data_IF_160117077951
#
_entry.id   IF_160117077951
#
_cell.length_a   1.000
_cell.length_b   1.000
_cell.length_c   1.000
_cell.angle_alpha   90.00
_cell.angle_beta   90.00
_cell.angle_gamma   90.00
#
_symmetry.space_group_name_H-M   'P 1'
#
loop_
_entity.id
_entity.type
_entity.pdbx_description
1 polymer ?
#
# COMPACT_ATOMS: atom_id res chain seq x y z
N UNK A 1 19.36 -23.92 21.99
CA UNK A 1 18.51 -24.86 21.25
C UNK A 1 17.87 -24.26 20.65
N UNK A 2 18.13 -24.24 18.84
CA UNK A 2 17.54 -23.35 17.46
C UNK A 2 16.96 -24.66 16.71
N UNK A 3 15.84 -24.78 16.71
CA UNK A 3 15.22 -25.26 15.57
C UNK A 3 15.99 -25.46 14.01
N UNK A 4 16.92 -26.21 13.67
CA UNK A 4 17.42 -26.28 11.86
C UNK A 4 16.07 -26.40 11.29
N UNK A 5 16.31 -25.77 10.03
CA UNK A 5 15.05 -25.85 9.11
C UNK A 5 15.59 -26.95 8.38
N UNK A 6 14.31 -28.07 7.95
CA UNK A 6 14.54 -29.29 7.73
C UNK A 6 14.74 -29.42 5.68
N UNK A 7 14.18 -28.24 5.28
CA UNK A 7 14.35 -28.13 4.17
C UNK A 7 15.06 -26.57 3.49
N UNK A 8 15.49 -26.43 1.88
CA UNK A 8 15.88 -25.46 1.50
C UNK A 8 14.89 -24.84 0.93
N UNK A 9 13.77 -25.65 0.40
CA UNK A 9 12.42 -25.35 -0.60
C UNK A 9 11.32 -25.84 -0.23
N UNK A 10 10.37 -24.51 -1.15
CA UNK A 10 9.08 -24.92 -0.73
C UNK A 10 8.46 -26.04 -0.37
N UNK A 11 7.44 -26.26 -0.12
CA UNK A 11 6.24 -27.45 0.73
C UNK A 11 5.24 -26.68 -1.14
N UNK A 12 5.47 -27.85 -1.91
CA UNK A 12 4.41 -27.88 -2.82
C UNK A 12 3.26 -28.84 -2.42
N UNK A 13 1.83 -28.07 -2.54
CA UNK A 13 0.63 -28.84 -2.23
C UNK A 13 -0.49 -28.89 -3.45
N UNK A 14 -0.75 -30.28 -3.97
CA UNK A 14 -1.45 -30.23 -5.14
C UNK A 14 -2.95 -29.96 -5.28
N UNK A 15 -3.39 -28.96 -4.16
CA UNK A 15 -4.41 -28.29 -4.21
C UNK A 15 -4.59 -26.46 -4.77
N UNK A 16 -5.23 -26.58 -5.74
CA UNK A 16 -5.28 -25.04 -6.42
C UNK A 16 -5.63 -23.95 -4.72
N UNK A 17 -5.34 -22.93 -4.92
CA UNK A 17 -5.44 -21.37 -4.31
C UNK A 17 -6.73 -21.71 -3.80
N UNK A 18 -7.08 -21.79 -2.31
CA UNK A 18 -8.11 -22.38 -1.95
C UNK A 18 -8.98 -20.69 -1.56
N UNK A 19 -8.83 -19.24 -2.19
CA UNK A 19 -10.10 -18.42 -2.09
C UNK A 19 -10.86 -18.85 -2.71
N UNK A 20 -10.82 -19.10 -4.39
CA UNK A 20 -12.17 -19.26 -5.26
C UNK A 20 -12.80 -19.94 -4.83
N UNK A 21 -12.59 -20.97 -4.99
CA UNK A 21 -13.48 -22.00 -4.25
C UNK A 21 -14.19 -21.59 -2.92
N UNK A 22 -13.40 -21.45 -1.65
CA UNK A 22 -13.82 -21.00 -0.82
C UNK A 22 -14.94 -19.42 -0.74
N UNK A 23 -14.80 -18.49 -1.60
CA UNK A 23 -15.16 -18.15 -2.10
C UNK A 23 -16.45 -18.28 -2.88
N UNK A 24 -16.77 -19.18 -3.74
CA UNK A 24 -18.46 -19.82 -4.24
C UNK A 24 -18.81 -20.21 -3.16
N UNK A 25 -18.28 -21.20 -1.92
CA UNK A 25 -19.09 -22.33 -1.09
C UNK A 25 -19.32 -21.41 -0.31
N UNK A 26 -19.17 -19.97 0.68
CA UNK A 26 -19.54 -19.30 1.40
C UNK A 26 -20.64 -18.24 0.34
N UNK A 27 -20.51 -18.70 -0.89
CA UNK A 27 -21.80 -17.11 -1.25
C UNK A 27 -22.82 -17.91 -1.98
N UNK A 28 -22.73 -19.58 -2.07
CA UNK A 28 -23.89 -20.56 -2.08
C UNK A 28 -24.13 -20.58 -0.39
N UNK A 29 -23.59 -20.61 0.46
CA UNK A 29 -24.29 -20.96 1.80
C UNK A 29 -24.66 -18.94 2.05
N UNK A 30 -24.03 -18.71 1.85
CA UNK A 30 -24.07 -17.26 2.93
C UNK A 30 -24.75 -15.98 1.30
N UNK A 31 -25.96 -16.21 0.70
CA UNK A 31 -25.66 -15.21 -0.30
C UNK A 31 -26.21 -13.78 -0.07
N UNK A 32 -26.46 -13.25 1.19
CA UNK A 32 -26.69 -12.08 1.86
C UNK A 32 -25.84 -11.23 1.94
N UNK A 33 -24.26 -12.22 2.03
CA UNK A 33 -22.87 -11.16 1.75
C UNK A 33 -22.79 -10.81 0.55
N UNK A 34 -23.33 -11.56 -0.96
CA UNK A 34 -23.29 -10.37 -1.90
C UNK A 34 -23.76 -9.02 -1.53
N UNK A 35 -24.50 -8.28 -0.98
CA UNK A 35 -24.86 -7.26 -0.13
C UNK A 35 -24.05 -6.38 0.44
N UNK A 36 -23.12 -7.06 1.06
CA UNK A 36 -22.04 -6.03 1.58
C UNK A 36 -20.33 -6.11 0.60
N UNK A 37 -20.44 -6.45 -0.30
CA UNK A 37 -19.55 -6.54 -1.53
C UNK A 37 -19.71 -5.36 -2.82
N UNK A 38 -19.84 -4.32 -1.56
CA UNK A 38 -19.83 -2.66 -1.92
C UNK A 38 -18.51 -1.86 -1.80
N UNK A 39 -18.86 -0.67 -2.10
CA UNK A 39 -18.04 0.09 -1.96
C UNK A 39 -18.62 0.72 -0.53
N UNK A 40 -17.22 0.86 0.47
CA UNK A 40 -17.34 1.97 1.57
C UNK A 40 -17.24 3.55 1.27
N UNK A 41 -18.03 4.18 1.24
CA UNK A 41 -18.20 5.44 0.89
C UNK A 41 -17.66 5.96 2.02
N UNK A 42 -17.64 5.98 3.14
CA UNK A 42 -16.49 6.89 4.36
C UNK A 42 -14.99 6.61 3.95
N UNK A 43 -14.50 5.31 3.34
CA UNK A 43 -13.04 5.35 3.21
C UNK A 43 -12.43 6.32 2.92
N UNK A 44 -12.65 7.00 1.73
CA UNK A 44 -12.19 8.32 0.73
C UNK A 44 -12.03 9.15 1.59
N UNK A 45 -13.15 9.55 2.70
CA UNK A 45 -12.99 10.47 3.26
C UNK A 45 -12.03 10.31 4.86
N UNK A 46 -11.97 8.98 5.46
CA UNK A 46 -10.96 8.72 6.12
C UNK A 46 -9.50 8.56 5.79
N UNK A 47 -9.34 8.25 4.67
CA UNK A 47 -8.03 8.48 4.16
C UNK A 47 -7.58 10.22 3.49
N UNK A 48 -8.65 10.96 2.88
CA UNK A 48 -8.30 12.03 3.47
C UNK A 48 -8.00 12.80 4.37
N UNK A 49 -8.62 12.63 5.60
CA UNK A 49 -8.63 12.62 6.81
C UNK A 49 -6.85 12.50 7.72
N UNK A 50 -6.62 11.02 7.60
CA UNK A 50 -5.15 10.82 7.67
C UNK A 50 -4.64 11.01 7.15
N UNK A 51 -4.41 11.77 5.86
CA UNK A 51 -3.36 12.41 4.94
C UNK A 51 -3.63 13.99 5.60
N UNK A 52 -4.46 14.63 5.82
CA UNK A 52 -4.81 15.94 6.22
C UNK A 52 -4.09 15.43 7.55
N UNK A 53 -3.95 14.71 8.61
CA UNK A 53 -3.88 14.89 10.33
C UNK A 53 -2.04 15.24 9.86
N UNK A 54 -1.58 14.03 8.83
CA UNK A 54 -0.13 13.93 8.82
C UNK A 54 0.12 15.76 8.24
N UNK A 55 -0.39 16.27 7.35
CA UNK A 55 0.30 17.52 6.96
C UNK A 55 -0.13 18.27 7.60
N UNK A 56 -0.82 18.23 9.18
CA UNK A 56 -0.81 18.88 10.27
C UNK A 56 0.59 18.64 11.11
N UNK A 57 0.89 17.41 11.63
CA UNK A 57 2.01 17.08 12.18
C UNK A 57 2.75 17.43 11.43
N UNK A 58 3.13 17.39 10.48
CA UNK A 58 4.60 18.06 9.50
C UNK A 58 4.67 19.68 9.73
N UNK A 59 3.62 20.61 9.89
CA UNK A 59 3.50 22.21 10.16
C UNK A 59 3.74 22.21 11.62
N UNK A 60 3.57 21.43 12.64
CA UNK A 60 3.22 21.62 14.07
C UNK A 60 4.55 21.50 14.34
N UNK A 61 5.56 20.25 13.70
CA UNK A 61 6.82 19.92 14.07
C UNK A 61 8.22 20.61 13.39
N UNK A 62 7.80 21.40 12.99
CA UNK A 62 9.07 22.23 12.12
C UNK A 62 9.84 22.18 12.90
N UNK A 63 9.50 22.96 13.64
CA UNK A 63 10.99 23.87 14.56
C UNK A 63 11.16 22.95 15.42
N UNK A 64 10.71 21.70 16.06
CA UNK A 64 11.14 20.84 16.95
C UNK A 64 12.28 20.18 16.57
N UNK A 65 13.74 20.85 17.42
CA UNK A 65 14.93 19.80 17.37
C UNK A 65 15.45 18.73 18.26
N UNK A 66 14.33 18.59 18.93
CA UNK A 66 14.97 17.14 19.92
C UNK A 66 14.67 15.91 19.14
N UNK A 67 16.00 15.50 18.37
CA UNK A 67 15.95 13.60 17.82
C UNK A 67 14.81 12.97 18.70
N UNK A 68 15.09 12.99 20.07
CA UNK A 68 14.49 12.31 20.89
C UNK A 68 13.10 11.82 20.54
N UNK A 69 12.61 12.99 21.00
CA UNK A 69 10.83 13.63 20.75
C UNK A 69 10.35 13.50 19.10
N UNK A 70 11.34 13.61 18.48
CA UNK A 70 11.06 13.48 16.81
C UNK A 70 11.06 11.73 16.60
N UNK A 71 11.96 10.95 17.25
CA UNK A 71 12.24 9.53 17.40
C UNK A 71 10.68 8.71 17.55
N UNK A 72 10.11 9.28 18.95
CA UNK A 72 8.76 8.83 19.70
C UNK A 72 7.81 9.49 18.76
N UNK A 73 7.74 10.42 18.61
CA UNK A 73 6.72 10.91 17.69
C UNK A 73 6.53 10.14 16.14
N UNK A 74 7.75 10.20 15.49
CA UNK A 74 8.01 9.11 13.98
C UNK A 74 7.01 7.88 14.18
N UNK A 75 7.39 7.36 15.64
CA UNK A 75 7.07 5.74 16.14
C UNK A 75 5.47 5.67 16.33
N UNK A 76 5.31 6.75 16.89
CA UNK A 76 3.78 6.49 17.54
C UNK A 76 2.76 7.58 16.63
N UNK A 77 2.84 8.73 16.04
CA UNK A 77 2.25 8.63 15.45
C UNK A 77 2.88 8.84 13.67
N UNK A 78 3.54 9.19 13.13
CA UNK A 78 3.85 9.25 11.64
C UNK A 78 3.88 7.69 11.39
N UNK A 79 4.12 6.47 11.83
CA UNK A 79 4.36 4.93 11.91
C UNK A 79 3.11 4.64 12.06
N UNK A 80 2.08 5.06 12.96
CA UNK A 80 0.50 4.42 12.57
C UNK A 80 -0.01 5.29 11.93
N UNK A 81 0.17 6.18 11.33
CA UNK A 81 -0.71 6.87 9.89
C UNK A 81 -0.22 6.40 8.77
N UNK A 82 1.19 5.95 8.60
CA UNK A 82 1.54 5.50 7.57
C UNK A 82 1.47 4.21 7.15
N UNK A 83 1.46 3.46 8.48
CA UNK A 83 0.57 2.10 8.42
C UNK A 83 -0.63 1.77 7.77
N UNK A 84 -1.44 2.93 8.62
CA UNK A 84 -2.76 2.72 7.86
C UNK A 84 -2.76 3.55 6.41
N UNK A 85 -2.22 4.14 5.72
CA UNK A 85 -2.16 4.82 4.61
C UNK A 85 -1.47 3.76 4.24
N UNK A 86 -0.49 2.70 3.78
CA UNK A 86 0.00 1.80 3.39
C UNK A 86 -1.12 1.13 2.82
N UNK A 87 -2.30 0.22 3.80
CA UNK A 87 -3.34 -0.47 3.77
C UNK A 87 -4.25 -0.01 3.30
N UNK A 88 -4.80 1.82 2.92
CA UNK A 88 -5.62 2.09 2.74
C UNK A 88 -5.00 2.49 0.86
N UNK A 89 -3.96 2.55 0.50
CA UNK A 89 -3.20 2.50 -0.37
C UNK A 89 -3.13 0.74 -1.44
N UNK A 90 -3.27 -0.20 -0.61
CA UNK A 90 -3.40 -1.49 -0.24
C UNK A 90 -5.20 -2.07 -1.02
N UNK A 91 -6.13 -1.33 -0.30
CA UNK A 91 -7.62 -1.29 -0.59
C UNK A 91 -8.00 -0.47 -1.43
N UNK A 92 -7.20 0.49 -2.22
CA UNK A 92 -7.30 1.78 -3.44
C UNK A 92 -6.91 0.24 -4.61
N UNK A 93 -5.73 -0.15 -4.45
CA UNK A 93 -5.41 -0.90 -5.47
C UNK A 93 -6.40 -1.57 -5.86
N UNK A 94 -7.32 -2.20 -5.10
CA UNK A 94 -9.06 -3.40 -4.91
C UNK A 94 -9.92 -1.88 -6.07
N UNK A 95 -9.63 -1.38 -5.76
CA UNK A 95 -10.44 -0.03 -6.04
C UNK A 95 -11.49 0.47 -5.14
N UNK A 96 -11.24 -0.04 -3.49
CA UNK A 96 -12.33 0.71 -2.61
C UNK A 96 -12.60 1.94 -2.81
N UNK A 97 -11.98 2.67 -3.50
CA UNK A 97 -12.36 4.43 -3.25
C UNK A 97 -13.38 4.56 -4.15
N UNK A 98 -13.41 3.99 -5.54
CA UNK A 98 -14.66 4.86 -6.41
C UNK A 98 -14.98 3.73 -7.10
N UNK A 99 -15.05 2.17 -6.91
CA UNK A 99 -15.61 1.00 -7.29
C UNK A 99 -14.54 0.73 -8.59
N UNK A 100 -14.90 -0.67 -9.12
CA UNK A 100 -13.33 -1.26 -9.72
C UNK A 100 -13.63 -0.76 -11.09
N UNK A 101 -14.67 -0.17 -11.62
CA UNK A 101 -14.68 0.50 -13.27
C UNK A 101 -13.97 1.72 -13.24
N UNK A 102 -14.21 2.53 -12.09
CA UNK A 102 -12.95 4.22 -12.11
C UNK A 102 -11.33 3.97 -11.48
N UNK A 103 -10.92 2.86 -12.57
CA UNK A 103 -9.55 2.69 -12.57
C UNK A 103 -8.34 4.15 -12.50
N UNK A 104 -8.60 4.87 -13.34
CA UNK A 104 -8.04 5.92 -13.28
C UNK A 104 -8.53 6.97 -11.87
N UNK A 105 -9.49 6.93 -11.19
CA UNK A 105 -9.57 7.99 -9.83
C UNK A 105 -8.96 7.23 -9.35
N UNK A 106 -9.56 5.69 -8.38
CA UNK A 106 -8.33 5.21 -8.26
C UNK A 106 -6.94 4.85 -7.89
N UNK A 107 -6.41 5.57 -9.11
CA UNK A 107 -4.72 5.49 -8.96
C UNK A 107 -4.63 7.19 -8.75
N UNK A 108 -5.29 7.90 -9.02
CA UNK A 108 -5.03 9.48 -9.02
C UNK A 108 -5.20 9.65 -7.01
N UNK A 109 -6.27 9.23 -6.55
CA UNK A 109 -6.67 9.09 -5.00
C UNK A 109 -5.43 8.04 -4.04
N UNK A 110 -4.67 6.93 -4.99
CA UNK A 110 -4.02 6.34 -4.37
C UNK A 110 -2.79 6.56 -4.47
N UNK A 111 -2.82 8.22 -5.23
CA UNK A 111 -0.87 9.13 -5.07
C UNK A 111 -1.30 9.99 -3.89
N UNK A 112 -2.19 10.44 -3.69
CA UNK A 112 -2.71 11.31 -2.56
C UNK A 112 -2.89 10.35 -1.23
N UNK A 113 -3.34 9.67 -1.31
CA UNK A 113 -3.06 8.43 0.50
C UNK A 113 -1.31 8.26 0.63
N UNK A 114 -0.90 8.19 -0.93
CA UNK A 114 0.95 8.01 -0.29
C UNK A 114 1.22 9.09 -0.02
N UNK A 115 1.11 10.27 -0.41
CA UNK A 115 2.05 10.88 -0.44
C UNK A 115 2.44 11.54 1.16
N UNK A 116 1.96 10.91 2.09
CA UNK A 116 3.18 11.49 3.74
C UNK A 116 3.66 10.15 3.90
N UNK A 117 3.90 9.27 2.68
CA UNK A 117 5.15 7.90 3.11
C UNK A 117 6.53 8.61 2.38
N UNK A 118 6.33 9.24 1.41
CA UNK A 118 8.00 9.75 1.03
C UNK A 118 8.20 8.97 -0.17
N UNK A 119 7.88 8.06 -0.57
CA UNK A 119 8.21 7.26 -1.41
C UNK A 119 7.45 6.99 -2.44
N UNK A 120 7.32 6.68 -4.04
CA UNK A 120 6.22 7.10 -5.11
C UNK A 120 6.19 5.03 -5.27
N UNK A 121 5.36 4.68 -4.67
CA UNK A 121 4.79 3.47 -4.45
C UNK A 121 3.04 3.18 -4.45
N UNK A 122 2.56 3.56 -4.49
CA UNK A 122 1.03 3.77 -5.23
C UNK A 122 1.06 3.02 -6.03
N UNK A 123 1.18 3.42 -7.07
CA UNK A 123 1.20 2.77 -8.75
C UNK A 123 1.65 1.79 -8.98
N UNK A 124 3.20 1.52 -8.79
CA UNK A 124 3.67 0.32 -8.80
C UNK A 124 3.36 -0.71 -7.60
N UNK A 125 2.98 -0.30 -6.74
CA UNK A 125 2.25 -1.24 -5.66
C UNK A 125 1.19 -2.14 -5.99
N UNK A 126 0.07 -0.79 -6.82
CA UNK A 126 -0.58 -1.63 -7.28
C UNK A 126 -0.65 -2.55 -8.51
N UNK A 127 0.38 -2.74 -9.26
CA UNK A 127 0.76 -3.28 -10.40
C UNK A 127 0.70 -4.70 -9.72
N UNK A 128 1.94 -4.60 -8.94
CA UNK A 128 2.69 -5.98 -8.34
C UNK A 128 1.82 -6.91 -7.95
N UNK A 129 0.84 -6.23 -6.66
CA UNK A 129 0.03 -6.56 -5.72
C UNK A 129 -1.59 -7.36 -6.63
N UNK A 130 -1.67 -6.38 -7.79
CA UNK A 130 -3.02 -7.43 -8.28
C UNK A 130 -2.44 -8.65 -8.81
N UNK A 131 -0.86 -8.48 -9.22
CA UNK A 131 -0.91 -10.16 -9.70
C UNK A 131 -0.09 -10.84 -9.02
N UNK A 132 0.29 -10.59 -7.61
CA UNK A 132 0.17 -11.55 -6.24
C UNK A 132 -1.57 -12.19 -6.67
N UNK A 133 -2.12 -11.22 -6.19
CA UNK A 133 -3.65 -12.06 -6.33
C UNK A 133 -3.94 -12.61 -7.17
N UNK A 134 -3.96 -12.35 -8.53
CA UNK A 134 -4.29 -13.32 -9.74
C UNK A 134 -3.32 -14.60 -9.91
N UNK A 135 -1.98 -14.44 -9.50
CA UNK A 135 -1.13 -15.76 -9.49
C UNK A 135 -0.44 -16.04 -8.04
N UNK A 136 -1.36 -15.94 -7.03
CA UNK A 136 -1.23 -16.52 -5.81
C UNK A 136 -0.41 -17.62 -5.39
N UNK A 137 0.90 -17.74 -5.16
CA UNK A 137 1.47 -18.88 -4.45
C UNK A 137 2.41 -19.49 -5.87
N UNK A 138 2.89 -18.91 -7.01
CA UNK A 138 3.53 -18.80 -8.41
C UNK A 138 5.28 -18.37 -7.74
N UNK A 139 5.76 -18.90 -7.82
CA UNK A 139 7.20 -18.84 -7.44
C UNK A 139 8.20 -18.08 -8.48
N UNK A 140 7.87 -17.43 -9.68
CA UNK A 140 7.89 -16.64 -10.70
C UNK A 140 7.08 -15.63 -10.46
N UNK A 141 6.25 -15.52 -10.42
CA UNK A 141 5.47 -14.39 -10.68
C UNK A 141 4.59 -13.61 -9.05
N UNK A 142 4.42 -14.21 -8.08
CA UNK A 142 4.19 -14.32 -7.25
C UNK A 142 5.10 -13.29 -6.01
N UNK A 143 5.02 -11.88 -6.07
CA UNK A 143 6.19 -11.11 -5.79
C UNK A 143 5.87 -11.07 -3.99
N UNK A 144 5.01 -11.86 -3.17
CA UNK A 144 5.24 -11.96 -1.80
C UNK A 144 5.80 -13.36 -1.31
N UNK A 145 5.86 -14.27 -2.57
CA UNK A 145 6.54 -15.17 -2.01
C UNK A 145 8.46 -14.92 -1.92
N UNK A 146 8.67 -15.15 -0.67
CA UNK A 146 10.53 -14.52 0.08
C UNK A 146 11.18 -15.35 -0.93
N UNK A 147 11.25 -15.10 -2.31
CA UNK A 147 12.64 -15.34 -3.35
C UNK A 147 13.07 -14.10 -4.22
N UNK A 148 14.69 -13.61 -4.10
CA UNK A 148 15.01 -12.28 -4.67
C UNK A 148 14.75 -12.51 -5.91
N UNK A 149 13.81 -13.36 -6.90
CA UNK A 149 13.26 -13.47 -7.86
C UNK A 149 12.34 -12.02 -8.71
N UNK A 150 11.43 -11.96 -7.65
CA UNK A 150 10.05 -11.18 -8.41
C UNK A 150 10.62 -9.79 -9.41
N UNK A 151 11.70 -9.38 -8.43
CA UNK A 151 11.88 -7.83 -8.82
C UNK A 151 13.17 -7.86 -9.67
N UNK A 152 13.73 -8.63 -9.84
CA UNK A 152 15.01 -8.41 -10.98
C UNK A 152 14.36 -9.62 -12.37
N UNK A 153 13.84 -10.53 -11.66
CA UNK A 153 13.50 -11.95 -13.08
C UNK A 153 12.75 -11.07 -13.74
N UNK A 154 11.48 -10.13 -13.54
CA UNK A 154 10.23 -9.87 -14.50
C UNK A 154 10.15 -8.32 -13.89
N UNK A 155 10.96 -7.34 -14.02
CA UNK A 155 10.64 -5.55 -14.01
C UNK A 155 9.35 -5.41 -15.03
N UNK A 156 8.30 -4.47 -14.45
CA UNK A 156 7.44 -4.00 -15.12
C UNK A 156 7.10 -3.38 -15.83
N UNK A 157 6.96 -3.23 -16.73
CA UNK A 157 7.57 -1.28 -17.61
C UNK A 157 7.10 -0.51 -17.31
N UNK A 158 7.50 0.72 -17.40
CA UNK A 158 7.08 2.24 -16.73
C UNK A 158 6.41 2.20 -17.68
N UNK A 159 5.57 3.04 -16.95
CA UNK A 159 4.18 3.51 -17.71
C UNK A 159 3.65 4.98 -17.45
N UNK A 160 3.32 5.64 -18.42
CA UNK A 160 3.06 7.52 -17.78
C UNK A 160 2.44 7.19 -16.03
N UNK A 161 1.81 6.44 -16.09
CA UNK A 161 1.63 6.58 -14.23
C UNK A 161 2.33 6.46 -13.36
N UNK A 162 3.29 5.03 -13.65
CA UNK A 162 4.56 5.68 -12.41
C UNK A 162 5.23 6.69 -12.89
N UNK A 163 5.55 7.19 -13.81
CA UNK A 163 6.39 8.51 -13.78
C UNK A 163 5.25 9.52 -13.17
N UNK A 164 4.02 9.78 -13.37
CA UNK A 164 3.21 10.78 -12.65
C UNK A 164 3.57 10.72 -11.07
N UNK A 165 3.29 9.56 -10.79
CA UNK A 165 3.53 9.16 -9.51
C UNK A 165 4.69 9.67 -8.78
N UNK A 166 5.71 8.90 -9.12
CA UNK A 166 6.95 9.79 -8.90
C UNK A 166 7.63 11.52 -8.79
N UNK A 167 6.56 11.95 -10.16
CA UNK A 167 6.64 13.56 -9.84
C UNK A 167 6.10 13.75 -9.34
N UNK A 168 4.95 13.34 -8.91
CA UNK A 168 3.80 13.78 -7.55
C UNK A 168 4.38 14.26 -6.13
N UNK A 169 5.29 12.70 -6.18
CA UNK A 169 5.91 12.55 -4.73
C UNK A 169 6.96 13.49 -4.58
N UNK A 170 7.60 13.57 -5.49
CA UNK A 170 9.12 13.99 -5.17
C UNK A 170 8.57 15.51 -5.19
N UNK A 171 7.38 15.79 -5.69
CA UNK A 171 7.36 17.38 -6.10
C UNK A 171 7.03 17.86 -4.32
N UNK A 172 5.75 16.63 -4.08
CA UNK A 172 5.51 17.01 -3.06
C UNK A 172 6.19 16.31 -1.73
N UNK A 173 7.29 16.13 -1.71
CA UNK A 173 8.54 16.22 -1.01
C UNK A 173 9.41 16.92 -0.97
N UNK A 174 9.17 17.60 -1.90
CA UNK A 174 10.34 18.31 -1.80
C UNK A 174 10.27 20.45 -1.54
N UNK A 175 8.24 20.03 -1.61
CA UNK A 175 7.61 21.21 -1.36
C UNK A 175 8.20 20.98 0.08
N UNK A 176 7.63 20.22 0.75
CA UNK A 176 7.59 19.87 3.00
C UNK A 176 9.04 20.25 2.75
N UNK A 177 10.28 19.36 2.66
CA UNK A 177 11.73 19.82 2.62
C UNK A 177 11.74 21.41 2.59
N UNK A 178 11.86 22.36 1.45
CA UNK A 178 11.78 23.40 1.09
C UNK A 178 11.42 24.72 1.92
N UNK A 179 9.59 24.14 2.38
CA UNK A 179 8.63 24.98 3.38
C UNK A 179 9.22 24.58 4.37
N UNK A 180 9.21 23.42 5.27
CA UNK A 180 9.09 22.88 6.34
C UNK A 180 10.04 22.71 7.47
N UNK A 181 11.17 22.37 5.97
CA UNK A 181 12.46 21.78 6.73
C UNK A 181 12.90 20.21 5.92
N UNK A 182 13.71 20.10 5.82
CA UNK A 182 14.63 18.64 5.08
C UNK A 182 14.55 17.18 6.54
N UNK A 183 14.11 17.81 7.33
CA UNK A 183 13.57 16.96 8.64
C UNK A 183 13.07 16.39 9.11
N UNK A 184 11.83 16.92 8.31
CA UNK A 184 10.27 16.91 8.34
C UNK A 184 9.84 15.71 7.53
N UNK A 185 10.59 16.14 6.07
CA UNK A 185 10.39 14.32 5.29
C UNK A 185 10.62 13.30 6.35
N UNK A 186 11.64 13.13 6.85
CA UNK A 186 12.00 12.07 7.33
C UNK A 186 11.14 12.00 8.80
N UNK A 187 10.40 12.39 8.82
CA UNK A 187 9.23 12.24 10.28
C UNK A 187 8.11 11.59 9.97
#
# INVERSE_FOLDING_TARGET
MGAKVSRKDFEWVGSDEPHATRRRLILDKHPEIKKLMCVDTRFKWVVLALVLFQIVTFYALKDVSSLALMFFLAYCVTGVINHSLSLAVHEIAHGQAFGQNRVVANKLFGMIANLPIGVPMSVSFKKYHLEHHRYQGDDAIDTDIPTLRPLFVRPKPVTSFELLNTVVQLTFDAIIGLTLGWHIVWY
#
